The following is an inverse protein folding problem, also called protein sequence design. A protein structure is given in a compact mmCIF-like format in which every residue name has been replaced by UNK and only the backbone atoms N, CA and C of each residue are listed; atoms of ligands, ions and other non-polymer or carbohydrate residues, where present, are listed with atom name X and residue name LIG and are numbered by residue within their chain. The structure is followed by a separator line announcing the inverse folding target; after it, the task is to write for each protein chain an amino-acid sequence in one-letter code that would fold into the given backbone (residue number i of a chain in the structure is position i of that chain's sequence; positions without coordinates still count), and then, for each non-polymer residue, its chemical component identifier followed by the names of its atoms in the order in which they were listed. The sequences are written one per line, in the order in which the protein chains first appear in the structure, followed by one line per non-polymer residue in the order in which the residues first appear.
data_IF_761630621180
#
_entry.id   IF_761630621180
#
_cell.length_a   1.000
_cell.length_b   1.000
_cell.length_c   1.000
_cell.angle_alpha   90.00
_cell.angle_beta   90.00
_cell.angle_gamma   90.00
#
_symmetry.space_group_name_H-M   'P 1'
#
loop_
_entity.id
_entity.type
_entity.pdbx_description
1 polymer ?
#
# COMPACT_ATOMS: atom_id res chain seq x y z
N UNK A 1 -22.05 -9.76 -15.95
CA UNK A 1 -21.33 -9.04 -14.69
C UNK A 1 -20.53 -10.30 -13.82
N UNK A 2 -19.31 -10.50 -14.45
CA UNK A 2 -18.63 -11.18 -13.87
C UNK A 2 -18.33 -11.06 -12.53
N UNK A 3 -18.72 -12.11 -11.63
CA UNK A 3 -18.34 -11.65 -9.80
C UNK A 3 -16.67 -12.11 -9.73
N UNK A 4 -15.99 -10.65 -9.49
CA UNK A 4 -14.76 -10.95 -9.22
C UNK A 4 -14.63 -11.85 -8.17
N UNK A 5 -14.06 -12.70 -8.04
CA UNK A 5 -13.63 -13.11 -7.00
C UNK A 5 -12.56 -12.93 -5.65
N UNK A 6 -13.87 -13.08 -4.85
CA UNK A 6 -13.05 -12.11 -3.64
C UNK A 6 -11.84 -12.77 -3.62
N UNK A 7 -11.04 -12.30 -3.48
CA UNK A 7 -9.30 -12.62 -3.28
C UNK A 7 -9.31 -12.61 -1.41
N UNK A 8 -9.03 -13.60 -0.59
CA UNK A 8 -8.79 -13.61 0.69
C UNK A 8 -7.56 -12.76 1.09
N UNK A 9 -8.32 -11.93 2.05
CA UNK A 9 -7.03 -10.34 2.61
C UNK A 9 -6.04 -10.96 3.22
N UNK A 10 -4.63 -11.07 3.21
CA UNK A 10 -3.89 -11.57 3.76
C UNK A 10 -3.79 -11.24 5.52
N UNK A 11 -3.86 -11.93 6.26
CA UNK A 11 -3.62 -11.26 7.46
C UNK A 11 -2.81 -10.74 7.87
N UNK A 12 -2.32 -9.69 8.61
CA UNK A 12 -1.10 -8.33 9.28
C UNK A 12 -1.21 -8.92 10.86
N UNK A 13 0.19 -8.60 11.30
CA UNK A 13 0.01 -8.40 12.96
C UNK A 13 0.08 -7.00 13.19
N UNK A 14 -1.24 -7.12 13.99
CA UNK A 14 -2.09 -5.99 14.83
C UNK A 14 -3.24 -5.41 13.78
N UNK A 15 -3.81 -6.44 12.70
CA UNK A 15 -4.98 -6.54 12.31
C UNK A 15 -5.57 -7.71 12.38
N UNK A 16 -6.51 -7.00 13.17
CA UNK A 16 -7.59 -8.10 13.13
C UNK A 16 -8.65 -8.25 11.81
N UNK A 17 -9.36 -9.54 11.61
CA UNK A 17 -10.51 -9.35 10.51
C UNK A 17 -11.34 -8.76 10.81
N UNK A 18 -11.59 -7.41 9.73
CA UNK A 18 -12.60 -6.41 9.91
C UNK A 18 -13.43 -6.33 9.25
N UNK A 19 -14.84 -6.87 9.16
CA UNK A 19 -15.88 -7.12 8.11
C UNK A 19 -16.43 -5.91 7.31
N UNK A 20 -16.01 -4.81 8.05
CA UNK A 20 -16.69 -3.43 8.26
C UNK A 20 -15.33 -2.53 7.44
N UNK A 21 -13.90 -2.93 7.36
CA UNK A 21 -12.95 -2.32 6.33
C UNK A 21 -13.74 -2.39 4.36
N UNK A 22 -13.58 -1.01 4.48
CA UNK A 22 -13.92 -0.40 3.08
C UNK A 22 -12.53 -0.31 2.42
N UNK A 23 -11.40 -0.50 2.73
CA UNK A 23 -10.07 -0.45 2.36
C UNK A 23 -9.17 -1.10 3.27
N UNK A 24 -8.27 -2.01 2.50
CA UNK A 24 -7.11 -2.93 3.46
C UNK A 24 -6.10 -3.12 3.19
N UNK A 25 -4.72 -2.46 3.67
CA UNK A 25 -3.76 -2.35 3.32
C UNK A 25 -3.05 -3.61 4.27
N UNK A 26 -2.11 -4.14 3.22
CA UNK A 26 -1.11 -5.49 3.70
C UNK A 26 0.55 -5.52 3.49
N UNK A 27 1.31 -5.08 4.28
CA UNK A 27 2.49 -5.66 4.10
C UNK A 27 3.25 -4.34 2.92
N UNK A 28 2.58 -3.41 3.34
CA UNK A 28 2.88 -2.23 1.81
C UNK A 28 4.35 -1.72 1.99
N UNK A 29 4.89 -1.65 0.82
CA UNK A 29 6.15 -1.25 0.37
C UNK A 29 5.85 0.06 -0.18
N UNK A 30 6.92 1.06 -0.36
CA UNK A 30 7.44 1.61 -1.44
C UNK A 30 8.90 2.29 -0.91
N UNK A 31 10.25 1.71 -2.54
CA UNK A 31 11.39 1.94 -2.08
C UNK A 31 11.78 2.95 -3.38
N UNK A 32 11.97 3.85 -2.95
CA UNK A 32 12.88 4.45 -4.11
C UNK A 32 14.40 4.38 -4.31
N UNK A 33 15.01 4.37 -5.48
CA UNK A 33 16.32 4.35 -5.79
C UNK A 33 16.59 5.51 -5.81
N UNK A 34 17.24 6.25 -4.79
CA UNK A 34 18.10 7.74 -4.50
C UNK A 34 19.02 7.56 -5.50
N UNK A 35 20.26 6.46 -5.35
CA UNK A 35 21.66 6.60 -6.07
C UNK A 35 22.14 5.62 -6.35
N UNK A 36 23.36 5.15 -6.89
CA UNK A 36 24.52 3.54 -7.29
C UNK A 36 24.90 4.26 -8.00
N UNK A 37 26.41 3.38 -7.82
CA UNK A 37 27.15 4.11 -8.69
C UNK A 37 27.96 4.17 -10.10
N UNK A 38 28.18 4.98 -10.51
CA UNK A 38 28.77 5.19 -12.34
C UNK A 38 28.84 3.96 -12.68
N UNK A 39 28.14 4.10 -13.82
CA UNK A 39 28.71 3.23 -15.19
C UNK A 39 28.32 1.79 -14.53
N UNK A 40 26.77 1.33 -13.63
CA UNK A 40 26.59 -0.03 -12.88
C UNK A 40 27.51 -0.41 -12.00
N UNK A 41 28.66 0.25 -11.45
CA UNK A 41 29.20 -0.79 -11.03
C UNK A 41 29.51 0.04 -9.40
N UNK A 42 28.74 -0.75 -8.59
CA UNK A 42 28.67 0.00 -7.43
C UNK A 42 26.77 -0.55 -6.24
N UNK A 43 26.96 -0.57 -5.15
CA UNK A 43 25.45 -1.02 -4.71
C UNK A 43 24.53 0.19 -5.25
N UNK A 44 23.33 -0.37 -5.16
CA UNK A 44 21.91 0.39 -4.74
C UNK A 44 21.49 1.06 -3.96
N UNK A 45 21.56 2.71 -3.44
CA UNK A 45 20.83 3.51 -2.64
C UNK A 45 19.47 3.48 -2.17
N UNK A 46 18.75 2.89 -1.67
CA UNK A 46 17.36 2.56 -1.68
C UNK A 46 16.67 3.44 -0.38
N UNK A 47 16.23 4.46 -0.37
CA UNK A 47 15.77 5.11 0.43
C UNK A 47 14.05 4.60 0.73
N UNK A 48 13.92 3.80 1.94
CA UNK A 48 12.57 3.52 2.12
C UNK A 48 11.52 4.45 2.39
N UNK A 49 10.46 4.71 1.71
CA UNK A 49 9.33 5.90 2.30
C UNK A 49 8.36 4.93 2.76
N UNK A 50 7.68 3.98 2.46
CA UNK A 50 7.26 3.12 3.03
C UNK A 50 7.62 1.68 2.99
N UNK A 51 7.77 1.04 4.53
CA UNK A 51 8.39 -0.09 4.49
C UNK A 51 7.16 -1.00 5.93
N UNK A 52 6.68 -1.88 5.25
CA UNK A 52 5.97 -2.73 6.09
C UNK A 52 4.89 -2.40 6.40
N UNK A 53 3.88 -1.16 6.07
CA UNK A 53 2.52 -0.57 6.44
C UNK A 53 1.36 -1.31 6.14
N UNK A 54 0.86 -1.87 7.28
CA UNK A 54 -0.77 -2.46 7.27
C UNK A 54 -1.85 -1.71 8.27
N UNK A 55 -2.45 -1.73 7.19
CA UNK A 55 -3.99 -1.14 8.33
C UNK A 55 -5.44 -1.40 7.22
N UNK A 56 -6.49 -0.84 8.35
CA UNK A 56 -7.69 -0.95 7.61
C UNK A 56 -8.50 0.48 7.99
N UNK A 57 -9.20 0.71 6.73
CA UNK A 57 -9.80 1.67 6.93
C UNK A 57 -11.37 1.43 6.95
N UNK A 58 -12.64 1.27 7.58
CA UNK A 58 -13.55 1.12 8.10
C UNK A 58 -14.72 1.75 7.30
N UNK A 59 -15.49 1.40 6.26
CA UNK A 59 -16.40 2.18 6.41
C UNK A 59 -16.96 2.66 6.88
N UNK A 60 -17.45 4.72 6.59
CA UNK A 60 -18.07 5.60 7.27
C UNK A 60 -17.36 5.91 8.28
N UNK A 61 -16.23 5.83 8.46
CA UNK A 61 -15.34 6.19 9.44
C UNK A 61 -14.25 7.35 9.05
N UNK A 62 -14.21 8.24 9.50
CA UNK A 62 -13.04 9.37 9.42
C UNK A 62 -11.78 8.40 9.85
N UNK A 63 -10.84 8.16 8.30
CA UNK A 63 -9.54 8.21 8.98
C UNK A 63 -8.64 9.19 9.01
N UNK A 64 -7.78 9.63 9.77
CA UNK A 64 -6.34 10.46 9.80
C UNK A 64 -5.08 9.58 9.79
N UNK A 65 -4.45 10.35 8.77
CA UNK A 65 -2.61 9.60 8.80
C UNK A 65 -1.83 10.85 9.07
N UNK A 66 -1.26 10.42 10.23
CA UNK A 66 -0.79 11.47 10.82
C UNK A 66 0.55 11.32 11.13
N UNK A 67 1.96 12.42 10.78
CA UNK A 67 3.17 12.02 11.27
C UNK A 67 4.24 12.81 10.83
N UNK A 68 5.52 13.24 11.30
CA UNK A 68 6.17 14.32 10.65
C UNK A 68 6.86 14.37 9.32
N UNK A 69 6.90 15.68 8.78
CA UNK A 69 7.67 15.51 7.37
C UNK A 69 8.71 14.39 7.22
N UNK A 70 8.12 13.36 6.50
CA UNK A 70 9.00 12.72 5.56
C UNK A 70 8.97 11.56 6.04
N UNK A 71 7.49 11.17 6.95
CA UNK A 71 7.57 9.95 7.23
C UNK A 71 6.99 9.20 6.53
N UNK A 72 6.62 9.50 5.24
CA UNK A 72 5.87 8.47 4.33
C UNK A 72 4.31 8.44 3.90
N UNK A 73 3.91 9.65 4.73
CA UNK A 73 2.13 9.92 4.75
C UNK A 73 1.53 10.55 3.01
N UNK A 74 2.38 11.02 2.66
CA UNK A 74 2.34 11.51 0.88
C UNK A 74 2.57 10.17 0.08
N UNK A 75 3.20 9.70 0.50
CA UNK A 75 3.89 8.37 -0.97
C UNK A 75 2.72 7.09 -0.21
N UNK A 76 2.11 6.97 0.55
CA UNK A 76 0.76 6.28 1.43
C UNK A 76 -0.58 6.28 0.96
N UNK A 77 -0.85 8.00 0.36
CA UNK A 77 -1.59 8.27 0.07
C UNK A 77 -1.67 8.71 -1.57
N UNK A 78 -0.75 8.36 -1.92
CA UNK A 78 -0.41 8.28 -3.18
C UNK A 78 -0.37 6.85 -4.03
N UNK A 79 0.06 5.44 -2.98
CA UNK A 79 0.14 4.02 -3.52
C UNK A 79 -1.39 4.32 -2.95
N UNK A 80 -2.25 4.20 -2.35
CA UNK A 80 -3.90 3.90 -1.75
C UNK A 80 -4.64 4.69 -3.19
N UNK A 81 -3.99 5.90 -3.09
CA UNK A 81 -4.92 6.66 -5.21
C UNK A 81 -4.49 5.83 -6.28
N UNK A 82 -3.61 4.98 -6.31
CA UNK A 82 -3.05 4.19 -7.44
C UNK A 82 -2.28 5.40 -7.99
N UNK A 83 -1.83 6.28 -7.68
CA UNK A 83 -0.84 7.46 -8.56
C UNK A 83 0.25 7.35 -8.33
N UNK A 84 0.70 5.88 -7.46
CA UNK A 84 2.18 5.09 -7.70
C UNK A 84 1.61 3.55 -7.07
N UNK A 85 2.71 3.16 -7.79
CA UNK A 85 2.23 1.71 -7.84
C UNK A 85 3.30 0.85 -6.78
N UNK A 86 3.28 -0.04 -5.77
CA UNK A 86 4.13 -0.40 -4.93
C UNK A 86 5.27 -1.27 -5.02
N UNK A 87 6.30 -1.03 -4.43
CA UNK A 87 7.11 -2.35 -4.54
C UNK A 87 6.83 -3.42 -4.25
N UNK A 88 6.21 -3.35 -3.09
CA UNK A 88 5.47 -4.60 -2.45
C UNK A 88 4.22 -4.55 -1.87
N UNK A 89 3.72 -5.81 -1.48
CA UNK A 89 2.14 -5.62 -0.72
C UNK A 89 1.00 -5.31 -1.38
N UNK A 90 -0.28 -5.41 -0.84
CA UNK A 90 -1.26 -5.49 -1.48
C UNK A 90 -2.18 -4.22 -0.84
N UNK A 91 -2.89 -3.91 -1.98
CA UNK A 91 -3.96 -2.87 -1.27
C UNK A 91 -5.45 -3.55 -2.06
N UNK A 92 -6.43 -3.83 -0.67
CA UNK A 92 -7.98 -4.33 -1.18
C UNK A 92 -8.47 -2.89 -1.12
N UNK A 93 -9.93 -2.60 -2.20
CA UNK A 93 -10.94 -2.43 -2.25
C UNK A 93 -12.10 -3.25 -2.02
N UNK A 94 -12.88 -3.03 -1.02
CA UNK A 94 -14.37 -3.73 -0.76
C UNK A 94 -13.72 -5.38 -0.73
N UNK A 95 -12.52 -5.78 -0.91
CA UNK A 95 -12.43 -7.30 -0.55
C UNK A 95 -11.67 -7.65 -2.11
N UNK A 96 -11.41 -6.78 -2.85
CA UNK A 96 -10.73 -6.82 -4.27
C UNK A 96 -9.81 -6.18 -4.51
N UNK A 97 -8.45 -6.99 -5.15
CA UNK A 97 -7.33 -6.46 -5.32
C UNK A 97 -7.32 -5.23 -5.98
N UNK A 98 -7.29 -4.33 -5.79
CA UNK A 98 -6.57 -3.01 -7.12
C UNK A 98 -5.65 -2.84 -7.81
N UNK A 99 -4.78 -4.02 -7.60
CA UNK A 99 -4.02 -4.00 -8.75
C UNK A 99 -4.84 -4.67 -10.11
N UNK A 100 -5.67 -5.66 -9.74
CA UNK A 100 -6.87 -6.18 -10.69
C UNK A 100 -8.34 -5.68 -11.33
N UNK A 101 -8.43 -4.37 -10.93
CA UNK A 101 -9.24 -3.76 -11.07
C UNK A 101 -8.76 -3.00 -12.46
N UNK A 102 -10.22 -3.20 -13.17
CA UNK A 102 -10.28 -2.52 -14.52
C UNK A 102 -9.94 -0.93 -14.27
N UNK A 103 -8.53 -0.06 -15.24
CA UNK A 103 -8.97 0.88 -14.92
C UNK A 103 -9.98 1.36 -16.13
N UNK A 104 -10.85 2.80 -15.42
CA UNK A 104 -12.35 3.60 -16.11
C UNK A 104 -11.68 4.17 -17.15
#
# INVERSE_FOLDING_TARGET
MTTAEKVAIPSAPGISDNADAIISIRNLRKWYQVGGGFLGFGNKIWLKAVDDVSFDIERNKTFGLVGESGCGKTTTLKLLLGLEQPTAGQIFYEGEDVSQMSKA
#
